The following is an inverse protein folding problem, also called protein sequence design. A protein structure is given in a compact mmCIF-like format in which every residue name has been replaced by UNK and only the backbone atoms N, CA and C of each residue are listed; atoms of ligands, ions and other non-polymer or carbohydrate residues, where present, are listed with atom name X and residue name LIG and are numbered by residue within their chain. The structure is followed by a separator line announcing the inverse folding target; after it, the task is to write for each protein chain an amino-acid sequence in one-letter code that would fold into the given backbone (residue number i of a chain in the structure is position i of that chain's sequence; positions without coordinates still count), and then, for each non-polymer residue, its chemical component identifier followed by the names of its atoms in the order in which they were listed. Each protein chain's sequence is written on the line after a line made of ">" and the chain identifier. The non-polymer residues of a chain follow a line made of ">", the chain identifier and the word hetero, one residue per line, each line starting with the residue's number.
data_IF_265915764934
#
_entry.id   IF_265915764934
#
_cell.length_a   1.000
_cell.length_b   1.000
_cell.length_c   1.000
_cell.angle_alpha   90.00
_cell.angle_beta   90.00
_cell.angle_gamma   90.00
#
_symmetry.space_group_name_H-M   'P 1'
#
loop_
_entity.id
_entity.type
_entity.pdbx_description
1 polymer ?
#
# COMPACT_ATOMS: atom_id res chain seq x y z
N UNK A 1 -0.65 33.48 -22.62
CA UNK A 1 -1.45 33.22 -22.24
C UNK A 1 -1.30 31.67 -21.90
N UNK A 2 -0.67 30.79 -20.99
CA UNK A 2 -0.29 29.61 -20.92
C UNK A 2 -1.92 28.98 -19.49
N UNK A 3 -2.60 28.47 -20.85
CA UNK A 3 -3.53 28.06 -19.66
C UNK A 3 -2.86 26.75 -19.79
N UNK A 4 -2.11 26.76 -18.41
CA UNK A 4 -1.63 25.53 -17.64
C UNK A 4 -2.59 24.31 -16.69
N UNK A 5 -2.93 23.24 -17.23
CA UNK A 5 -3.84 22.71 -16.68
C UNK A 5 -3.18 22.10 -15.41
N UNK A 6 -3.83 22.85 -14.08
CA UNK A 6 -3.28 22.71 -12.41
C UNK A 6 -3.79 21.20 -11.99
N UNK A 7 -3.65 20.38 -12.96
CA UNK A 7 -4.18 18.94 -12.58
C UNK A 7 -3.45 18.75 -11.32
N UNK A 8 -3.70 19.13 -10.16
CA UNK A 8 -3.30 18.94 -8.99
C UNK A 8 -1.99 17.56 -9.22
N UNK A 9 -0.58 17.66 -9.34
CA UNK A 9 0.36 16.65 -9.15
C UNK A 9 -0.03 15.97 -7.95
N UNK A 10 0.01 14.77 -7.84
CA UNK A 10 -0.22 13.54 -6.70
C UNK A 10 0.66 13.51 -6.41
N UNK A 11 0.75 13.13 -5.17
CA UNK A 11 1.99 12.57 -3.94
C UNK A 11 2.14 11.33 -4.18
N UNK A 12 3.28 10.56 -4.04
CA UNK A 12 3.84 8.71 -4.47
C UNK A 12 4.00 8.76 -2.95
N UNK A 13 3.43 7.57 -2.24
CA UNK A 13 3.93 7.09 -0.99
C UNK A 13 4.76 6.02 -1.40
N UNK A 14 6.03 5.18 -0.91
CA UNK A 14 6.28 3.84 -1.24
C UNK A 14 6.51 3.35 0.16
N UNK A 15 5.67 2.24 0.20
CA UNK A 15 6.19 1.11 0.88
C UNK A 15 6.79 -0.45 0.86
N UNK A 16 8.14 -0.34 1.26
CA UNK A 16 9.16 -1.45 1.05
C UNK A 16 8.92 -2.75 2.09
N UNK A 17 8.78 -1.97 3.31
CA UNK A 17 8.63 -2.93 4.24
C UNK A 17 7.01 -3.27 4.91
N UNK A 18 6.53 -4.77 4.63
CA UNK A 18 5.26 -5.39 5.17
C UNK A 18 6.08 -5.76 6.34
N UNK A 19 5.16 -5.24 7.38
CA UNK A 19 5.36 -6.02 8.82
C UNK A 19 4.43 -7.37 8.88
N UNK A 20 5.09 -7.85 9.36
CA UNK A 20 4.49 -9.33 10.04
C UNK A 20 3.38 -9.20 10.69
N UNK A 21 2.53 -8.69 11.29
CA UNK A 21 1.60 -8.48 12.09
C UNK A 21 1.70 -7.86 13.57
N UNK A 22 0.94 -8.46 14.49
CA UNK A 22 1.14 -7.53 15.87
C UNK A 22 2.43 -7.39 16.74
N UNK A 23 3.55 -8.14 16.09
CA UNK A 23 4.80 -7.90 16.90
C UNK A 23 5.67 -6.63 16.52
N UNK A 24 5.61 -5.87 15.56
CA UNK A 24 5.96 -4.91 14.32
C UNK A 24 5.08 -3.64 14.44
N UNK A 25 3.63 -3.98 14.79
CA UNK A 25 2.58 -2.90 14.39
C UNK A 25 2.44 -2.01 15.66
N UNK A 26 3.00 -2.21 16.85
CA UNK A 26 2.22 -2.14 18.02
C UNK A 26 2.84 -0.12 17.93
N UNK A 27 3.17 0.38 17.23
CA UNK A 27 3.97 1.84 17.27
C UNK A 27 3.53 2.64 15.61
N UNK A 28 3.48 1.77 14.74
CA UNK A 28 3.09 2.35 13.32
C UNK A 28 2.35 1.71 12.09
N UNK A 29 1.27 2.28 12.00
CA UNK A 29 0.44 1.68 10.86
C UNK A 29 0.32 2.49 9.58
N UNK A 30 1.09 2.36 8.60
CA UNK A 30 1.62 3.32 7.38
C UNK A 30 0.56 3.28 6.37
N UNK A 31 -0.75 2.37 6.50
CA UNK A 31 -1.87 2.28 5.36
C UNK A 31 -2.84 3.53 6.39
N UNK A 32 -2.85 3.31 7.77
CA UNK A 32 -3.63 4.62 8.55
C UNK A 32 -3.23 5.85 7.98
N UNK A 33 -1.28 6.01 8.14
CA UNK A 33 -0.83 7.47 8.00
C UNK A 33 -1.42 7.79 6.33
N UNK A 34 -1.45 6.97 5.41
CA UNK A 34 -1.49 7.17 4.01
C UNK A 34 -2.97 7.54 3.95
N UNK A 35 -3.92 6.91 4.60
CA UNK A 35 -5.33 7.77 4.43
C UNK A 35 -5.32 9.36 5.05
N UNK A 36 -4.92 9.47 5.85
CA UNK A 36 -4.45 11.11 6.37
C UNK A 36 -3.74 11.70 5.78
N UNK A 37 -3.31 11.57 5.12
CA UNK A 37 -2.06 11.92 4.21
C UNK A 37 -2.53 12.39 2.64
N UNK A 38 -4.06 10.90 2.16
CA UNK A 38 -4.42 11.42 1.38
C UNK A 38 -4.96 12.72 1.23
N UNK A 39 -5.82 12.92 2.19
CA UNK A 39 -7.01 13.98 2.33
C UNK A 39 -6.29 15.54 3.27
N UNK A 40 -5.02 14.78 3.52
CA UNK A 40 -4.36 16.35 3.47
C UNK A 40 -3.05 17.05 2.90
N UNK A 41 -2.85 16.11 1.29
CA UNK A 41 -2.16 16.57 0.18
C UNK A 41 -2.99 16.62 -0.56
N UNK A 42 -4.38 16.56 -0.78
CA UNK A 42 -4.93 16.66 -1.79
C UNK A 42 -4.69 15.50 -2.97
N UNK A 43 -4.30 14.62 -2.30
CA UNK A 43 -4.22 13.51 -3.27
C UNK A 43 -2.70 12.23 -2.87
N UNK A 44 -2.98 10.87 -3.19
CA UNK A 44 -2.16 9.81 -2.96
C UNK A 44 -2.08 8.85 -3.88
N UNK A 45 -1.16 8.44 -4.48
CA UNK A 45 -1.09 7.28 -5.01
C UNK A 45 0.20 6.07 -4.00
N UNK A 46 0.25 4.88 -4.07
CA UNK A 46 1.12 4.01 -3.55
C UNK A 46 1.65 3.14 -3.93
N UNK A 47 2.67 3.11 -4.09
CA UNK A 47 3.78 2.17 -4.42
C UNK A 47 4.03 0.85 -3.36
N UNK A 48 3.56 -0.22 -3.43
CA UNK A 48 3.95 -1.74 -2.88
C UNK A 48 5.08 -2.17 -3.55
N UNK A 49 6.08 -2.36 -2.53
CA UNK A 49 7.39 -2.73 -3.12
C UNK A 49 7.84 -4.26 -1.77
N UNK A 50 9.18 -4.51 -2.38
CA UNK A 50 9.94 -5.49 -1.02
C UNK A 50 8.65 -6.41 -0.44
N UNK A 51 8.46 -6.48 0.51
CA UNK A 51 7.88 -7.52 1.47
C UNK A 51 6.31 -6.90 1.80
N UNK A 52 5.95 -5.43 1.11
CA UNK A 52 4.67 -4.61 1.58
C UNK A 52 4.06 -5.40 0.07
N UNK A 53 4.61 -6.26 -0.87
CA UNK A 53 3.60 -6.73 -2.06
C UNK A 53 2.33 -7.76 -1.56
N UNK A 54 3.26 -8.13 -0.53
CA UNK A 54 2.16 -9.11 0.13
C UNK A 54 1.13 -8.83 0.89
N UNK A 55 0.82 -7.22 0.79
CA UNK A 55 -0.53 -6.56 1.49
C UNK A 55 -1.19 -6.44 -0.01
N UNK A 56 -1.22 -6.89 -0.85
CA UNK A 56 -1.72 -6.43 -2.46
C UNK A 56 -2.74 -7.49 -2.79
N UNK A 57 -1.91 -9.11 -1.76
CA UNK A 57 -2.80 -10.52 -2.21
C UNK A 57 -4.07 -10.38 -1.97
N UNK A 58 -5.24 -10.70 -2.74
CA UNK A 58 -6.51 -11.37 -2.00
C UNK A 58 -6.53 -12.45 -1.54
N UNK A 59 -6.50 -12.30 -0.06
CA UNK A 59 -6.55 -13.75 1.26
C UNK A 59 -7.36 -12.76 2.49
N UNK A 60 -7.87 -13.91 3.04
CA UNK A 60 -8.67 -13.97 4.22
C UNK A 60 -8.20 -13.26 4.97
N UNK A 61 -8.55 -12.42 5.92
CA UNK A 61 -7.98 -11.74 7.23
C UNK A 61 -7.63 -13.35 8.36
N UNK A 62 -6.10 -12.40 8.87
CA UNK A 62 -5.59 -13.37 9.59
C UNK A 62 -6.38 -13.87 10.66
N UNK A 63 -6.57 -15.20 10.92
CA UNK A 63 -7.18 -16.00 12.09
C UNK A 63 -6.67 -15.45 13.40
N UNK A 64 -7.35 -15.53 14.62
CA UNK A 64 -6.90 -15.37 16.08
C UNK A 64 -5.94 -16.41 16.05
N UNK A 65 -4.79 -15.81 16.63
CA UNK A 65 -3.55 -16.79 17.39
C UNK A 65 -3.97 -17.00 19.00
N UNK A 66 -3.79 -17.98 19.19
CA UNK A 66 -3.69 -18.47 20.43
C UNK A 66 -2.31 -18.50 20.91
N UNK A 67 -1.57 -17.78 21.96
CA UNK A 67 -0.33 -17.85 22.41
C UNK A 67 -0.28 -17.91 23.75
N UNK A 68 -0.52 -19.62 24.25
CA UNK A 68 -0.35 -19.98 25.78
C UNK A 68 -2.15 -20.00 26.24
N UNK A 69 -2.54 -19.65 27.13
CA UNK A 69 -3.92 -18.87 27.74
C UNK A 69 -3.94 -17.93 27.12
N UNK A 70 -3.33 -16.93 26.27
CA UNK A 70 -4.09 -15.46 25.80
C UNK A 70 -4.44 -16.05 24.22
N UNK A 71 -5.44 -15.27 23.53
CA UNK A 71 -6.09 -15.21 22.23
C UNK A 71 -5.46 -14.01 22.29
N UNK A 72 -4.80 -13.72 20.65
CA UNK A 72 -4.89 -12.58 20.14
C UNK A 72 -5.20 -12.26 18.81
N UNK A 73 -6.87 -11.77 18.65
CA UNK A 73 -7.75 -11.49 18.09
C UNK A 73 -7.54 -9.99 17.00
N UNK A 74 -6.76 -9.55 17.57
CA UNK A 74 -6.26 -7.89 17.38
C UNK A 74 -5.58 -7.60 16.06
N UNK A 75 -5.05 -8.87 15.25
CA UNK A 75 -3.96 -9.08 14.26
C UNK A 75 -4.32 -7.84 12.81
N UNK A 76 -3.92 -7.13 12.63
CA UNK A 76 -3.98 -5.90 11.79
C UNK A 76 -4.00 -6.65 10.19
N UNK A 77 -5.14 -7.02 9.10
CA UNK A 77 -5.25 -6.89 8.02
C UNK A 77 -5.07 -5.77 7.16
N UNK A 78 -3.51 -5.94 6.51
CA UNK A 78 -3.32 -4.53 5.94
C UNK A 78 -4.61 -4.66 4.67
N UNK A 79 -4.93 -5.46 4.35
CA UNK A 79 -5.84 -5.59 3.14
C UNK A 79 -7.21 -4.96 3.58
N UNK A 80 -7.72 -5.20 4.37
CA UNK A 80 -8.79 -4.00 4.77
C UNK A 80 -8.37 -2.18 4.83
N UNK A 81 -7.13 -2.07 4.92
CA UNK A 81 -6.44 -0.17 4.91
C UNK A 81 -6.78 -0.38 3.58
N UNK A 82 -6.12 -0.89 2.62
CA UNK A 82 -5.53 -0.98 1.03
C UNK A 82 -7.33 -0.88 0.43
N UNK A 83 -8.28 -1.97 1.16
CA UNK A 83 -9.83 -1.67 0.41
C UNK A 83 -10.39 -0.02 0.83
N UNK A 84 -9.95 0.10 1.88
CA UNK A 84 -10.38 1.91 2.39
C UNK A 84 -9.57 2.79 1.58
N UNK A 85 -8.18 2.98 1.55
CA UNK A 85 -7.52 3.67 0.72
C UNK A 85 -7.87 3.52 -0.94
N UNK A 86 -8.07 2.32 -1.70
CA UNK A 86 -8.73 2.31 -3.04
C UNK A 86 -10.48 2.85 -3.16
N UNK A 87 -10.83 2.82 -2.40
CA UNK A 87 -12.34 3.09 -1.75
C UNK A 87 -12.33 4.48 -1.91
N UNK A 88 -11.20 5.24 -1.09
CA UNK A 88 -10.89 6.59 -1.54
C UNK A 88 -10.54 7.32 -2.32
N UNK A 89 -9.87 6.50 -3.41
CA UNK A 89 -9.68 6.82 -4.82
C UNK A 89 -7.89 6.81 -4.97
N UNK A 90 -7.33 6.55 -3.59
CA UNK A 90 -5.88 6.34 -4.37
C UNK A 90 -5.50 5.88 -4.92
N UNK A 91 -4.18 5.46 -5.83
CA UNK A 91 -3.49 4.68 -6.74
C UNK A 91 -3.06 3.75 -6.10
N UNK A 92 -3.02 2.97 -6.46
CA UNK A 92 -2.34 1.33 -5.61
C UNK A 92 -2.16 0.89 -6.31
N UNK A 93 -0.60 1.02 -6.62
CA UNK A 93 0.16 0.00 -7.30
C UNK A 93 1.11 -1.04 -6.58
N UNK A 94 1.40 -2.30 -7.27
CA UNK A 94 2.31 -3.32 -6.74
C UNK A 94 3.74 -3.54 -7.96
N UNK A 95 5.20 -3.75 -7.35
CA UNK A 95 5.81 -4.45 -8.18
C UNK A 95 5.41 -5.83 -8.41
N UNK A 96 5.10 -6.04 -10.06
CA UNK A 96 5.00 -7.53 -10.33
C UNK A 96 6.66 -8.11 -10.39
N UNK A 97 7.59 -7.84 -10.93
CA UNK A 97 8.75 -8.66 -10.38
C UNK A 97 8.65 -9.16 -8.35
N UNK A 98 8.45 -8.30 -8.04
CA UNK A 98 8.63 -8.61 -6.35
C UNK A 98 7.27 -9.41 -6.02
N UNK A 99 6.01 -9.35 -6.61
CA UNK A 99 4.71 -10.29 -6.23
C UNK A 99 5.36 -11.42 -7.12
N UNK A 100 5.73 -11.80 -8.33
CA UNK A 100 6.10 -13.22 -8.84
C UNK A 100 7.06 -13.59 -7.68
N UNK A 101 8.13 -12.97 -6.93
CA UNK A 101 9.31 -13.65 -6.52
C UNK A 101 8.78 -14.31 -5.00
N UNK A 102 7.25 -13.89 -4.54
CA UNK A 102 6.59 -14.21 -3.49
C UNK A 102 5.81 -15.05 -3.65
N UNK A 103 6.15 -15.37 -4.54
CA UNK A 103 5.56 -17.19 -5.53
C UNK A 103 3.69 -17.31 -4.90
N UNK A 104 3.23 -16.56 -4.61
CA UNK A 104 1.64 -16.88 -4.18
C UNK A 104 0.51 -16.95 -5.41
N UNK A 105 -0.06 -17.77 -5.24
CA UNK A 105 -1.30 -18.12 -6.74
C UNK A 105 -2.28 -17.03 -5.62
N UNK A 106 -2.17 -16.66 -5.18
CA UNK A 106 -3.20 -15.64 -5.20
C UNK A 106 -3.32 -14.28 -5.83
N UNK A 107 -4.28 -14.00 -6.58
CA UNK A 107 -4.47 -13.00 -7.18
C UNK A 107 -4.03 -11.65 -6.71
N UNK A 108 -3.94 -10.16 -6.84
CA UNK A 108 -4.15 -9.07 -6.18
C UNK A 108 -5.87 -8.65 -5.97
N UNK A 109 -5.76 -7.93 -4.73
CA UNK A 109 -6.83 -7.40 -4.99
C UNK A 109 -7.47 -6.54 -6.27
N UNK A 110 -8.78 -6.45 -6.00
CA UNK A 110 -9.20 -5.55 -7.12
C UNK A 110 -8.89 -4.00 -6.82
N UNK A 111 -8.44 -3.40 -8.12
CA UNK A 111 -8.59 -1.95 -8.57
C UNK A 111 -7.05 -1.74 -8.35
N UNK A 112 -6.05 -2.76 -7.45
CA UNK A 112 -4.78 -2.30 -7.59
C UNK A 112 -4.12 -2.84 -9.11
N UNK A 113 -2.83 -1.75 -9.56
CA UNK A 113 -2.47 -1.80 -10.82
C UNK A 113 -0.89 -2.99 -10.60
N UNK A 114 -0.84 -3.83 -11.21
CA UNK A 114 0.71 -4.05 -11.79
C UNK A 114 1.55 -3.51 -12.43
N UNK A 115 2.78 -3.43 -11.44
CA UNK A 115 3.59 -1.97 -12.36
C UNK A 115 4.69 -2.92 -12.58
N UNK A 116 5.53 -3.17 -13.52
CA UNK A 116 6.59 -3.46 -14.21
C UNK A 116 7.80 -2.96 -13.79
N UNK A 117 9.11 -3.96 -13.75
CA UNK A 117 9.76 -3.42 -13.02
C UNK A 117 10.32 -1.92 -13.63
N UNK A 118 10.68 -0.66 -12.94
CA UNK A 118 10.92 0.61 -13.05
C UNK A 118 9.83 1.56 -14.07
N UNK A 119 8.97 1.07 -13.78
CA UNK A 119 7.48 1.27 -14.47
C UNK A 119 7.53 2.78 -13.54
N UNK A 120 6.65 2.50 -12.18
CA UNK A 120 6.38 3.44 -11.25
C UNK A 120 7.76 4.76 -11.08
N UNK A 121 9.09 4.15 -11.09
CA UNK A 121 9.67 5.30 -11.25
C UNK A 121 10.01 5.86 -12.17
N UNK A 122 9.90 5.60 -13.31
CA UNK A 122 10.23 6.79 -14.36
C UNK A 122 8.91 7.46 -14.31
N UNK A 123 7.96 7.53 -13.48
CA UNK A 123 6.82 8.26 -13.50
C UNK A 123 7.13 9.34 -12.31
N UNK A 124 8.20 9.40 -11.44
CA UNK A 124 8.58 10.07 -10.09
C UNK A 124 8.34 11.37 -10.38
N UNK A 125 8.55 11.41 -11.39
CA UNK A 125 8.67 13.33 -11.89
C UNK A 125 7.81 13.99 -12.76
N UNK A 126 6.79 13.47 -12.37
CA UNK A 126 5.16 13.14 -12.83
C UNK A 126 3.86 13.63 -11.35
N UNK A 127 5.50 12.91 -10.28
CA UNK A 127 4.54 13.51 -9.06
C UNK A 127 4.91 14.44 -7.94
N UNK A 128 4.49 15.47 -7.79
CA UNK A 128 4.66 16.75 -6.98
C UNK A 128 5.87 16.48 -5.89
N UNK A 129 5.73 15.02 -4.91
CA UNK A 129 6.61 14.81 -4.21
C UNK A 129 6.74 13.07 -3.91
N UNK A 130 7.74 12.36 -3.42
CA UNK A 130 7.89 11.25 -3.74
C UNK A 130 8.71 11.18 -2.22
N UNK A 131 8.07 10.21 -1.22
CA UNK A 131 8.51 9.70 0.24
C UNK A 131 8.31 8.01 0.63
N UNK A 132 9.22 7.72 1.37
CA UNK A 132 8.99 6.50 1.56
C UNK A 132 8.11 6.32 3.05
N UNK A 133 7.27 5.23 3.22
CA UNK A 133 6.94 5.25 4.47
C UNK A 133 7.54 3.49 5.17
#
# INVERSE_FOLDING_TARGET
>A
MSDQADGEQRVLAIVERGYRGALDKQFFDELYLATELHRQLGGLDILLRGTAVGYALDAPPPPALRIGARTLDTLTDPRAGLRSLLEAGVGVWVEEPALTALGSPRPPLAGIRLARDGEVAARWAEYRMVFFL
#
